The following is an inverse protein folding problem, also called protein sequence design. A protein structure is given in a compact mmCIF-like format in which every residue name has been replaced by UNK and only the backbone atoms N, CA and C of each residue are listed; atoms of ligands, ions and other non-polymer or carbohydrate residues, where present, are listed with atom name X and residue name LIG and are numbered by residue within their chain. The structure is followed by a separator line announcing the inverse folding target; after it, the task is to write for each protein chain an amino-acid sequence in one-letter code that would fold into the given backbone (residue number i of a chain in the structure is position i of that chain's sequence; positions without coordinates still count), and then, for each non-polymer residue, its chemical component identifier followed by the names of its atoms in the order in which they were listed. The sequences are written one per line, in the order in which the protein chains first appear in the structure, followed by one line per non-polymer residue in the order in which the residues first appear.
data_IF_464567730638
#
_entry.id   IF_464567730638
#
_cell.length_a   1.000
_cell.length_b   1.000
_cell.length_c   1.000
_cell.angle_alpha   90.00
_cell.angle_beta   90.00
_cell.angle_gamma   90.00
#
_symmetry.space_group_name_H-M   'P 1'
#
loop_
_entity.id
_entity.type
_entity.pdbx_description
1 polymer ?
#
# COMPACT_ATOMS: atom_id res chain seq x y z
N UNK A 1 -43.91 6.05 3.80
CA UNK A 1 -42.68 6.82 3.39
C UNK A 1 -41.49 5.79 3.26
N UNK A 2 -40.99 5.85 2.15
CA UNK A 2 -39.41 4.83 2.01
C UNK A 2 -38.46 5.72 2.11
N UNK A 3 -37.61 5.72 3.14
CA UNK A 3 -36.83 6.92 2.82
C UNK A 3 -35.38 5.50 2.59
N UNK A 4 -34.81 6.41 1.56
CA UNK A 4 -33.74 5.63 0.57
C UNK A 4 -32.71 6.40 1.41
N UNK A 5 -31.91 5.68 2.07
CA UNK A 5 -30.51 5.73 3.01
C UNK A 5 -29.89 5.50 1.42
N UNK A 6 -29.76 6.50 1.01
CA UNK A 6 -28.21 6.61 -0.04
C UNK A 6 -26.98 7.20 0.51
N UNK A 7 -26.76 5.78 0.90
CA UNK A 7 -25.42 5.77 1.37
C UNK A 7 -24.27 6.40 0.47
N UNK A 8 -24.20 7.73 0.21
CA UNK A 8 -22.94 8.30 -0.22
C UNK A 8 -21.73 7.27 0.03
N UNK A 9 -21.58 5.89 -0.62
CA UNK A 9 -20.56 5.58 -0.74
C UNK A 9 -19.46 6.58 -1.46
N UNK A 10 -18.29 6.77 -0.63
CA UNK A 10 -17.24 7.62 -0.82
C UNK A 10 -16.57 6.42 -1.70
N UNK A 11 -16.66 6.46 -3.25
CA UNK A 11 -15.57 5.59 -4.46
C UNK A 11 -15.07 5.00 -3.61
N UNK A 12 -14.47 3.83 -3.24
CA UNK A 12 -13.67 3.48 -3.18
C UNK A 12 -12.86 3.01 -3.74
N UNK A 13 -11.53 2.79 -3.70
CA UNK A 13 -10.56 2.75 -4.45
C UNK A 13 -10.14 2.03 -4.73
N UNK A 14 -9.97 1.06 -6.27
CA UNK A 14 -9.33 -0.11 -6.82
C UNK A 14 -8.41 -0.27 -6.60
N UNK A 15 -7.90 -1.41 -6.76
CA UNK A 15 -6.47 -2.87 -6.23
C UNK A 15 -5.64 -1.87 -6.87
N UNK A 16 -5.69 -1.50 -8.18
CA UNK A 16 -4.84 -0.98 -9.25
C UNK A 16 -4.39 0.85 -8.40
N UNK A 17 -5.44 1.41 -8.26
CA UNK A 17 -5.15 2.86 -7.48
C UNK A 17 -4.40 2.66 -5.79
N UNK A 18 -4.61 1.51 -5.51
CA UNK A 18 -4.01 1.32 -3.60
C UNK A 18 -2.62 0.61 -3.83
N UNK A 19 -2.67 0.00 -5.01
CA UNK A 19 -1.48 0.02 -5.49
C UNK A 19 -0.27 1.04 -5.97
N UNK A 20 -0.78 1.82 -7.06
CA UNK A 20 -0.05 3.15 -7.05
C UNK A 20 0.33 3.86 -5.81
N UNK A 21 -0.71 4.14 -5.08
CA UNK A 21 -0.56 5.02 -3.98
C UNK A 21 0.91 4.24 -2.87
N UNK A 22 0.99 3.05 -3.10
CA UNK A 22 2.01 2.10 -2.12
C UNK A 22 3.21 2.59 -2.53
N UNK A 23 3.26 1.89 -4.01
CA UNK A 23 4.01 2.10 -4.94
C UNK A 23 5.27 3.60 -5.03
N UNK A 24 4.27 4.89 -4.88
CA UNK A 24 4.69 6.34 -4.81
C UNK A 24 4.68 6.84 -3.58
N UNK A 25 4.24 6.09 -3.09
CA UNK A 25 4.70 6.76 -1.55
C UNK A 25 6.33 5.64 -1.10
N UNK A 26 6.62 4.51 -0.68
CA UNK A 26 7.28 3.70 -0.76
C UNK A 26 8.70 4.02 -1.92
N UNK A 27 8.75 4.62 -2.94
CA UNK A 27 9.80 5.51 -3.84
C UNK A 27 10.21 6.47 -3.08
N UNK A 28 9.10 7.49 -2.79
CA UNK A 28 9.50 8.71 -1.97
C UNK A 28 9.92 8.26 -0.76
N UNK A 29 9.63 7.38 0.08
CA UNK A 29 10.31 7.00 1.61
C UNK A 29 12.09 6.64 1.68
N UNK A 30 11.76 5.50 0.42
CA UNK A 30 13.03 4.40 0.36
C UNK A 30 14.27 4.88 -0.29
N UNK A 31 13.50 5.87 -1.09
CA UNK A 31 14.54 6.72 -2.25
C UNK A 31 14.85 5.68 -3.37
N UNK A 32 14.10 4.75 -3.69
CA UNK A 32 14.32 3.35 -4.63
C UNK A 32 13.20 3.71 -5.83
N UNK A 33 13.53 3.70 -7.14
CA UNK A 33 12.64 3.30 -7.75
C UNK A 33 12.19 1.41 -8.03
N UNK A 34 12.82 0.45 -7.60
CA UNK A 34 12.68 -0.63 -7.65
C UNK A 34 12.26 -1.26 -6.36
N UNK A 35 10.23 -1.05 -6.67
CA UNK A 35 9.31 -1.72 -6.03
C UNK A 35 8.64 -3.47 -6.45
N UNK A 36 9.34 -4.05 -5.75
CA UNK A 36 8.75 -5.16 -6.06
C UNK A 36 7.03 -5.84 -5.12
N UNK A 37 5.90 -5.77 -5.95
CA UNK A 37 4.90 -5.92 -5.34
C UNK A 37 4.73 -7.54 -5.27
N UNK A 38 4.67 -8.18 -4.19
CA UNK A 38 4.20 -10.08 -4.09
C UNK A 38 2.54 -10.00 -4.11
N UNK A 39 1.80 -9.18 -3.31
CA UNK A 39 0.69 -9.13 -3.11
C UNK A 39 -0.72 -7.61 -2.72
N UNK A 40 -1.46 -7.84 -3.30
CA UNK A 40 -2.22 -6.68 -3.03
C UNK A 40 -3.69 -7.68 -2.65
N UNK A 41 -4.22 -7.28 -1.38
CA UNK A 41 -5.11 -7.47 -0.74
C UNK A 41 -6.12 -6.74 -0.31
N UNK A 42 -7.76 -6.63 0.04
CA UNK A 42 -8.46 -5.71 0.71
C UNK A 42 -8.95 -6.72 1.72
N UNK A 43 -9.00 -6.29 2.70
CA UNK A 43 -9.65 -6.43 4.07
C UNK A 43 -9.74 -6.26 5.23
N UNK A 44 -11.02 -6.07 5.70
CA UNK A 44 -11.58 -5.08 7.09
C UNK A 44 -11.60 -3.73 6.35
N UNK A 45 -12.33 -3.85 5.18
CA UNK A 45 -12.64 -2.35 4.64
C UNK A 45 -11.11 -1.57 4.59
N UNK A 46 -9.47 -1.93 4.31
CA UNK A 46 -8.80 -1.62 4.39
C UNK A 46 -7.96 -2.42 3.23
N UNK A 47 -6.84 -1.72 2.01
CA UNK A 47 -5.98 -2.42 1.31
C UNK A 47 -4.82 -2.77 1.84
N UNK A 48 -4.43 -3.91 1.54
CA UNK A 48 -2.98 -4.03 2.42
C UNK A 48 -2.43 -5.07 1.21
N UNK A 49 -0.94 -3.75 0.70
CA UNK A 49 -0.25 -3.67 0.06
C UNK A 49 1.46 -4.68 0.49
N UNK A 50 1.95 -5.79 0.12
CA UNK A 50 2.84 -6.25 0.76
C UNK A 50 4.07 -6.30 -0.68
N UNK A 51 5.15 -6.74 0.23
CA UNK A 51 6.11 -7.05 -1.58
C UNK A 51 7.59 -6.60 -0.98
N UNK A 52 8.09 -6.83 -2.10
CA UNK A 52 10.09 -6.10 -0.99
C UNK A 52 10.56 -4.84 -1.83
N UNK A 53 11.28 -4.54 -1.58
CA UNK A 53 12.10 -3.35 -1.88
C UNK A 53 13.94 -3.48 -1.58
N UNK A 54 14.64 -3.26 -2.78
CA UNK A 54 16.34 -3.07 -2.73
C UNK A 54 16.06 -1.58 -1.64
N UNK A 55 17.19 -2.10 -0.76
CA UNK A 55 17.70 -1.12 0.61
C UNK A 55 19.42 -1.50 -0.22
N UNK A 56 20.31 -0.31 0.23
CA UNK A 56 21.75 -0.29 0.60
C UNK A 56 21.98 -0.60 1.68
N UNK A 57 22.49 -1.31 2.33
CA UNK A 57 22.98 -1.16 3.76
C UNK A 57 24.32 -1.73 3.57
N UNK A 58 25.39 -0.68 4.02
CA UNK A 58 26.72 -0.98 4.00
C UNK A 58 27.57 -0.97 2.37
N UNK A 59 26.94 -0.59 1.39
CA UNK A 59 27.28 -1.17 0.15
C UNK A 59 27.24 -2.66 -0.20
N UNK A 60 26.12 -3.02 0.10
CA UNK A 60 25.03 -4.32 -0.44
C UNK A 60 23.80 -4.27 -0.66
N UNK A 61 23.63 -5.33 -1.69
CA UNK A 61 22.61 -4.83 -1.83
C UNK A 61 21.66 -5.71 -1.32
N UNK A 62 20.74 -5.27 -0.35
CA UNK A 62 19.23 -6.04 1.12
C UNK A 62 18.15 -5.91 -0.01
N UNK A 63 17.24 -7.36 0.60
CA UNK A 63 15.98 -7.10 -0.16
C UNK A 63 15.12 -6.74 1.42
N UNK A 64 14.27 -5.87 1.29
CA UNK A 64 13.60 -5.60 2.62
C UNK A 64 12.14 -6.01 2.06
N UNK A 65 11.25 -6.61 3.06
CA UNK A 65 9.86 -6.76 3.10
C UNK A 65 9.47 -5.68 3.37
N UNK A 66 7.98 -5.36 2.66
CA UNK A 66 7.23 -4.09 3.00
C UNK A 66 5.83 -4.65 3.22
N UNK A 67 4.63 -3.97 4.05
CA UNK A 67 4.05 -4.24 4.37
C UNK A 67 2.85 -2.49 4.27
N UNK A 68 1.96 -2.52 3.50
CA UNK A 68 1.34 -0.75 3.45
C UNK A 68 -0.05 -1.24 3.92
N UNK A 69 -0.63 -0.30 4.64
CA UNK A 69 -2.27 -0.57 4.77
C UNK A 69 -2.86 1.00 4.45
N UNK A 70 -3.96 0.90 3.65
CA UNK A 70 -4.26 1.89 3.40
C UNK A 70 -5.76 1.85 3.26
N UNK A 71 -6.61 2.92 3.46
CA UNK A 71 -7.80 2.85 3.91
C UNK A 71 -8.79 2.91 2.32
N UNK A 72 -9.97 2.90 2.42
CA UNK A 72 -10.67 2.74 0.92
C UNK A 72 -10.86 4.37 0.33
N UNK A 73 -10.21 5.18 0.79
CA UNK A 73 -10.45 6.76 0.47
C UNK A 73 -8.87 6.59 0.16
N UNK A 74 -7.81 6.26 -0.06
CA UNK A 74 -6.59 6.13 -0.59
C UNK A 74 -5.19 6.68 0.71
N UNK A 75 -5.48 6.72 2.11
CA UNK A 75 -4.89 7.16 2.96
C UNK A 75 -4.15 5.89 3.76
N UNK A 76 -2.88 6.25 3.30
CA UNK A 76 -1.57 5.36 4.41
C UNK A 76 -2.27 5.53 6.23
N UNK A 77 -2.63 4.24 6.33
CA UNK A 77 -3.01 3.75 7.65
C UNK A 77 -1.62 3.49 8.43
N UNK A 78 -0.62 2.52 7.94
CA UNK A 78 0.14 1.63 9.04
C UNK A 78 1.12 1.42 7.93
N UNK A 79 2.39 1.50 8.05
CA UNK A 79 3.55 0.59 7.09
C UNK A 79 4.18 -0.46 8.04
N UNK A 80 4.44 -1.25 7.68
CA UNK A 80 5.82 -2.01 8.25
C UNK A 80 6.79 -2.42 7.10
N UNK A 81 8.39 -3.00 7.98
CA UNK A 81 9.35 -2.77 6.91
C UNK A 81 10.23 -4.48 7.70
N UNK A 82 10.47 -4.86 7.37
CA UNK A 82 11.60 -5.84 7.47
C UNK A 82 12.32 -6.24 7.36
N UNK A 83 13.73 -6.13 7.46
CA UNK A 83 14.56 -7.37 6.66
C UNK A 83 14.68 -8.31 6.62
N UNK A 84 14.83 -9.28 5.62
CA UNK A 84 14.99 -10.22 5.08
C UNK A 84 16.29 -11.03 5.50
#
# INVERSE_FOLDING_TARGET
MKIWLVRYMAKEISTETAQQIAVEFLKKRKNTEKIDISTVEQKDGVWIVRGTCPIDLEGHPWAERFEVIIDQKGKIRSTDFALL
#
